data_IF_436902121003
#
_entry.id   IF_436902121003
#
_cell.length_a   1.000
_cell.length_b   1.000
_cell.length_c   1.000
_cell.angle_alpha   90.00
_cell.angle_beta   90.00
_cell.angle_gamma   90.00
#
_symmetry.space_group_name_H-M   'P 1'
#
loop_
_entity.id
_entity.type
_entity.pdbx_description
1 polymer ?
#
# COMPACT_ATOMS: atom_id res chain seq x y z
N UNK A 1 -8.16 -13.52 -5.77
CA UNK A 1 -7.55 -14.21 -4.66
C UNK A 1 -5.63 -14.23 -5.00
N UNK A 2 -5.22 -14.18 -5.55
CA UNK A 2 -4.07 -13.93 -5.80
C UNK A 2 -3.49 -12.70 -5.46
N UNK A 3 -3.85 -11.69 -5.49
CA UNK A 3 -3.56 -10.23 -5.06
C UNK A 3 -3.27 -9.94 -3.67
N UNK A 4 -4.33 -10.52 -2.66
CA UNK A 4 -3.62 -10.56 -1.58
C UNK A 4 -2.76 -11.61 -1.03
N UNK A 5 -1.99 -11.80 -1.86
CA UNK A 5 -0.34 -11.80 -1.38
C UNK A 5 0.23 -11.35 -1.62
N UNK A 6 -0.18 -9.56 -2.03
CA UNK A 6 0.87 -8.66 -2.20
C UNK A 6 1.59 -8.50 -0.53
N UNK A 7 1.24 -8.63 0.06
CA UNK A 7 2.18 -8.34 1.61
C UNK A 7 3.10 -9.02 1.63
N UNK A 8 2.97 -10.70 1.33
CA UNK A 8 4.37 -11.36 1.30
C UNK A 8 5.19 -11.17 0.41
N UNK A 9 4.97 -10.25 -0.47
CA UNK A 9 6.18 -9.73 -1.71
C UNK A 9 6.52 -8.78 -1.24
N UNK A 10 5.87 -7.44 -0.71
CA UNK A 10 6.49 -6.71 -0.02
C UNK A 10 7.75 -6.86 0.95
N UNK A 11 7.07 -7.72 1.51
CA UNK A 11 7.91 -8.46 2.87
C UNK A 11 9.07 -8.83 2.69
N UNK A 12 9.15 -10.03 1.33
CA UNK A 12 9.82 -10.63 0.77
C UNK A 12 11.03 -9.81 0.56
N UNK A 13 10.90 -8.28 -0.06
CA UNK A 13 11.85 -7.66 -1.16
C UNK A 13 12.41 -6.38 0.50
N UNK A 14 11.32 -6.68 1.32
CA UNK A 14 11.83 -5.49 2.49
C UNK A 14 13.26 -6.06 3.49
N UNK A 15 13.40 -7.77 3.11
CA UNK A 15 14.34 -8.29 3.73
C UNK A 15 15.44 -8.16 2.68
N UNK A 16 15.06 -8.68 1.50
CA UNK A 16 16.57 -8.39 0.74
C UNK A 16 16.89 -7.11 0.77
N UNK A 17 16.51 -5.93 0.48
CA UNK A 17 16.66 -4.80 0.53
C UNK A 17 17.56 -4.10 1.37
N UNK A 18 17.16 -4.79 2.94
CA UNK A 18 17.59 -5.35 4.40
C UNK A 18 16.69 -3.99 5.06
N UNK A 19 15.70 -3.66 5.02
CA UNK A 19 14.82 -2.57 5.50
C UNK A 19 14.03 -3.14 6.47
N UNK A 20 13.92 -4.56 6.65
CA UNK A 20 13.45 -5.15 7.94
C UNK A 20 14.51 -6.54 8.26
N UNK A 21 14.73 -6.80 9.35
CA UNK A 21 15.22 -8.07 9.85
C UNK A 21 14.43 -9.13 9.96
N UNK A 22 14.67 -10.36 8.79
CA UNK A 22 14.20 -11.40 9.49
C UNK A 22 14.24 -11.66 11.12
N UNK A 23 12.32 -11.64 11.34
CA UNK A 23 11.86 -12.26 12.85
C UNK A 23 11.07 -12.88 12.30
N UNK A 24 10.94 -14.18 12.74
CA UNK A 24 9.89 -15.22 12.39
C UNK A 24 8.56 -14.69 13.28
N UNK A 25 8.81 -14.11 14.37
CA UNK A 25 7.37 -13.25 14.73
C UNK A 25 6.85 -12.04 13.55
N UNK A 26 7.37 -11.37 12.94
CA UNK A 26 7.38 -10.68 12.04
C UNK A 26 6.60 -11.29 10.68
N UNK A 27 6.87 -12.43 10.52
CA UNK A 27 6.54 -13.42 9.39
C UNK A 27 5.24 -13.89 9.92
N UNK A 28 5.02 -14.64 11.32
CA UNK A 28 4.40 -15.06 11.58
C UNK A 28 2.80 -14.05 11.40
N UNK A 29 3.19 -13.04 11.76
CA UNK A 29 2.08 -12.08 11.82
C UNK A 29 1.73 -11.68 10.43
N UNK A 30 2.51 -11.36 9.56
CA UNK A 30 1.79 -10.91 8.23
C UNK A 30 1.32 -12.37 7.47
N UNK A 31 1.58 -13.58 7.83
CA UNK A 31 1.31 -15.17 7.86
C UNK A 31 -0.66 -14.92 7.86
N UNK A 32 -0.37 -14.22 9.32
CA UNK A 32 -1.85 -14.44 9.62
C UNK A 32 -2.39 -13.49 9.17
N UNK A 33 -2.59 -12.70 8.34
CA UNK A 33 -3.33 -11.51 8.22
C UNK A 33 -3.44 -11.88 6.53
N UNK A 34 -2.62 -12.38 5.77
CA UNK A 34 -2.92 -12.79 4.41
C UNK A 34 -4.21 -14.05 4.32
N UNK A 35 -3.54 -14.63 5.56
CA UNK A 35 -4.63 -16.20 5.55
C UNK A 35 -5.89 -15.52 6.14
N UNK A 36 -6.43 -14.51 6.84
CA UNK A 36 -7.16 -14.18 7.20
C UNK A 36 -7.98 -13.04 5.67
N UNK A 37 -7.27 -12.66 4.92
CA UNK A 37 -7.96 -12.37 3.91
C UNK A 37 -8.20 -13.13 2.67
N UNK A 38 -7.25 -14.71 2.96
CA UNK A 38 -7.68 -15.61 1.98
C UNK A 38 -9.42 -15.62 2.14
N UNK A 39 -9.27 -16.27 3.67
CA UNK A 39 -10.66 -16.77 4.00
C UNK A 39 -11.86 -15.75 3.75
N UNK A 40 -11.69 -14.25 3.55
CA UNK A 40 -12.52 -13.64 2.74
C UNK A 40 -13.37 -13.72 1.26
N UNK A 41 -12.15 -14.02 0.99
CA UNK A 41 -12.62 -14.19 -0.42
C UNK A 41 -13.05 -15.51 -1.34
N UNK A 42 -12.97 -16.70 -0.08
CA UNK A 42 -12.99 -18.08 -0.91
C UNK A 42 -14.93 -18.48 -1.24
N UNK A 43 -14.92 -18.47 -3.29
CA UNK A 43 -16.37 -18.40 -3.63
C UNK A 43 -15.88 -18.57 -5.26
N UNK A 44 -14.51 -18.92 -5.50
CA UNK A 44 -14.79 -18.41 -7.26
C UNK A 44 -14.58 -19.47 -7.81
N UNK A 45 -15.94 -19.65 -9.26
CA UNK A 45 -15.90 -20.52 -9.74
C UNK A 45 -15.09 -20.81 -10.93
N UNK A 46 -14.67 -20.05 -11.41
CA UNK A 46 -14.03 -19.80 -12.67
C UNK A 46 -12.77 -19.61 -12.55
N UNK A 47 -11.85 -21.02 -12.59
CA UNK A 47 -10.52 -20.48 -12.50
C UNK A 47 -9.78 -20.28 -14.36
N UNK A 48 -9.54 -19.06 -14.29
CA UNK A 48 -8.41 -19.03 -15.61
C UNK A 48 -6.96 -18.67 -15.47
N UNK A 49 -6.18 -19.68 -15.91
CA UNK A 49 -4.83 -19.92 -15.65
C UNK A 49 -3.87 -18.53 -16.58
N UNK A 50 -4.57 -17.61 -16.99
CA UNK A 50 -4.16 -16.36 -17.77
C UNK A 50 -4.21 -15.64 -16.71
N UNK A 51 -5.03 -15.41 -16.59
CA UNK A 51 -5.55 -14.12 -15.17
C UNK A 51 -5.10 -14.42 -13.96
N UNK A 52 -4.91 -15.41 -13.92
CA UNK A 52 -3.86 -16.06 -12.30
C UNK A 52 -2.79 -15.66 -12.62
N UNK A 53 -1.73 -16.06 -14.25
CA UNK A 53 -0.72 -15.54 -13.59
C UNK A 53 -0.33 -13.96 -13.69
N UNK A 54 -0.87 -13.67 -14.58
CA UNK A 54 -1.45 -12.04 -14.36
C UNK A 54 -1.17 -11.67 -13.15
N UNK A 55 -2.12 -11.45 -12.47
CA UNK A 55 -2.47 -11.15 -11.26
C UNK A 55 -1.31 -11.53 -10.55
N UNK A 56 -0.45 -12.60 -10.45
CA UNK A 56 0.72 -13.35 -9.63
C UNK A 56 2.02 -12.09 -10.03
N UNK A 57 2.27 -11.91 -10.98
CA UNK A 57 3.35 -11.36 -11.62
C UNK A 57 3.10 -9.95 -11.39
N UNK A 58 1.67 -9.36 -11.50
CA UNK A 58 1.34 -7.87 -10.82
C UNK A 58 1.74 -7.59 -9.46
N UNK A 59 1.46 -8.73 -8.37
CA UNK A 59 1.68 -8.56 -6.99
C UNK A 59 2.68 -8.39 -6.65
N UNK A 60 4.03 -9.08 -7.29
CA UNK A 60 5.45 -9.39 -7.42
C UNK A 60 5.49 -7.70 -7.90
N UNK A 61 5.58 -7.52 -8.81
CA UNK A 61 6.12 -5.97 -9.23
C UNK A 61 5.27 -5.00 -8.44
N UNK A 62 4.09 -5.17 -7.93
CA UNK A 62 3.52 -4.10 -7.23
C UNK A 62 4.46 -3.78 -4.98
N UNK A 63 4.94 -5.43 -5.07
CA UNK A 63 5.64 -5.35 -4.12
C UNK A 63 7.37 -4.82 -4.03
N UNK A 64 7.81 -4.72 -5.30
CA UNK A 64 8.65 -4.51 -5.44
C UNK A 64 8.88 -2.58 -6.08
N UNK A 65 7.63 -2.18 -6.52
CA UNK A 65 7.37 -0.35 -6.75
C UNK A 65 7.54 -0.09 -5.25
N UNK A 66 6.54 -0.90 -4.37
CA UNK A 66 6.43 -0.09 -2.80
C UNK A 66 7.95 -0.28 -1.91
N UNK A 67 8.58 -1.30 -2.36
CA UNK A 67 10.05 -1.24 -1.65
C UNK A 67 11.16 -0.12 -2.54
N UNK A 68 10.91 0.03 -3.68
CA UNK A 68 12.00 0.46 -4.59
C UNK A 68 11.48 2.04 -4.15
N UNK A 69 9.87 2.63 -4.06
CA UNK A 69 10.00 4.09 -3.68
C UNK A 69 10.25 4.12 -2.05
N UNK A 70 10.12 3.34 -1.36
CA UNK A 70 10.62 3.33 0.06
C UNK A 70 12.04 3.93 -0.09
N UNK A 71 13.00 3.04 -0.54
CA UNK A 71 14.79 3.57 -1.38
C UNK A 71 14.07 4.80 -1.67
N UNK A 72 13.81 5.05 -2.56
CA UNK A 72 13.82 6.97 -2.94
C UNK A 72 13.39 7.51 -2.21
N UNK A 73 12.41 7.35 -1.26
CA UNK A 73 11.99 8.64 -0.04
C UNK A 73 12.85 8.69 0.89
N UNK A 74 13.42 7.49 1.50
CA UNK A 74 14.19 7.10 2.54
C UNK A 74 16.02 7.51 2.63
N UNK A 75 16.24 7.73 1.17
CA UNK A 75 17.91 7.88 0.95
C UNK A 75 18.34 9.20 0.70
N UNK A 76 19.01 9.78 1.93
CA UNK A 76 19.08 11.26 2.38
C UNK A 76 19.90 11.93 1.41
N UNK A 77 21.22 10.72 0.44
CA UNK A 77 22.02 11.19 -0.53
C UNK A 77 21.12 11.73 -2.00
N UNK A 78 19.46 11.16 -2.14
CA UNK A 78 19.15 11.64 -3.33
C UNK A 78 18.44 13.17 -3.29
N UNK A 79 18.43 13.69 -1.86
CA UNK A 79 17.84 15.29 -1.69
C UNK A 79 16.51 15.42 -1.99
N UNK A 80 15.88 13.95 -2.16
CA UNK A 80 14.61 14.55 -2.14
C UNK A 80 13.64 14.01 -1.04
N UNK A 81 14.20 14.86 0.11
CA UNK A 81 13.21 14.46 1.46
C UNK A 81 11.72 14.47 1.40
N UNK A 82 11.25 15.50 0.07
CA UNK A 82 9.67 15.26 0.45
C UNK A 82 9.36 14.74 -0.54
N UNK A 83 7.94 13.93 0.20
CA UNK A 83 6.93 12.91 -0.67
C UNK A 83 6.60 13.76 -1.77
N UNK A 84 6.29 15.20 -2.00
CA UNK A 84 5.38 16.21 -2.68
C UNK A 84 6.70 16.09 -3.69
N UNK A 85 7.87 15.66 -3.36
CA UNK A 85 8.69 16.16 -4.54
C UNK A 85 9.21 15.02 -5.35
N UNK A 86 8.97 13.57 -4.43
CA UNK A 86 9.08 12.74 -5.21
C UNK A 86 8.02 12.56 -6.37
N UNK A 87 6.90 12.76 -5.62
CA UNK A 87 5.57 12.56 -6.84
C UNK A 87 5.80 13.38 -7.61
N UNK A 88 6.66 14.58 -8.07
CA UNK A 88 6.24 15.78 -8.92
C UNK A 88 7.36 15.09 -10.11
N UNK A 89 8.59 14.36 -9.64
CA UNK A 89 9.33 13.66 -10.55
C UNK A 89 8.54 12.35 -10.96
N UNK A 90 7.97 11.55 -9.94
CA UNK A 90 7.26 10.22 -10.84
C UNK A 90 6.08 10.76 -11.26
N UNK A 91 4.89 11.64 -11.29
CA UNK A 91 3.91 11.52 -11.87
C UNK A 91 3.98 12.01 -13.44
N UNK A 92 5.08 12.18 -14.27
CA UNK A 92 5.21 12.44 -15.70
C UNK A 92 5.14 11.38 -15.92
N UNK A 93 6.27 10.72 -15.37
CA UNK A 93 6.14 9.61 -16.22
C UNK A 93 5.92 8.22 -16.46
N UNK A 94 4.89 8.30 -15.02
CA UNK A 94 3.78 7.61 -14.74
C UNK A 94 2.29 7.65 -15.65
N UNK A 95 2.16 9.02 -15.97
CA UNK A 95 1.70 9.86 -16.97
C UNK A 95 1.73 9.34 -18.39
N UNK A 96 2.89 9.75 -18.94
CA UNK A 96 3.19 9.14 -20.10
C UNK A 96 3.03 7.94 -20.36
N UNK A 97 3.59 7.08 -19.87
CA UNK A 97 3.58 5.43 -19.60
C UNK A 97 2.58 4.60 -19.78
N UNK A 98 1.49 5.49 -18.71
CA UNK A 98 -0.28 5.40 -18.58
C UNK A 98 -0.95 5.69 -20.12
N UNK A 99 -0.77 6.61 -20.35
CA UNK A 99 -1.16 7.31 -22.02
C UNK A 99 -0.76 6.19 -22.96
N UNK A 100 0.71 5.35 -22.96
CA UNK A 100 0.96 5.20 -24.17
C UNK A 100 0.20 3.89 -24.09
N UNK A 101 0.02 3.11 -22.83
CA UNK A 101 -0.63 1.66 -22.44
C UNK A 101 -1.88 2.29 -23.19
N UNK A 102 -2.61 2.87 -22.66
CA UNK A 102 -4.11 3.40 -22.88
C UNK A 102 -3.99 3.50 -24.28
N UNK A 103 -3.57 4.11 -25.26
CA UNK A 103 -3.32 4.12 -26.43
C UNK A 103 -3.59 2.61 -27.35
N UNK A 104 -2.40 1.92 -26.91
CA UNK A 104 -2.22 0.42 -27.76
C UNK A 104 -3.07 -0.43 -27.19
N UNK A 105 -3.66 -0.50 -25.76
CA UNK A 105 -4.72 -1.42 -25.50
C UNK A 105 -6.28 -1.30 -25.73
N UNK A 106 -6.58 0.27 -25.57
CA UNK A 106 -8.04 0.23 -25.15
C UNK A 106 -8.36 1.37 -26.59
N UNK A 107 -7.58 1.90 -27.79
CA UNK A 107 -7.77 2.27 -28.37
C UNK A 107 -8.55 3.01 -28.38
N UNK A 108 -8.42 4.57 -27.39
CA UNK A 108 -9.56 5.74 -27.60
C UNK A 108 -10.60 6.32 -28.21
N UNK A 109 -9.46 6.67 -29.36
CA UNK A 109 -10.21 7.35 -30.72
C UNK A 109 -11.35 6.64 -30.93
N UNK A 110 -11.58 5.04 -30.86
CA UNK A 110 -12.86 4.11 -31.71
C UNK A 110 -13.74 4.69 -30.65
N UNK A 111 -13.37 4.69 -29.11
CA UNK A 111 -14.40 4.49 -28.16
C UNK A 111 -14.84 5.84 -27.62
N UNK A 112 -14.22 6.90 -27.97
CA UNK A 112 -14.97 8.77 -28.19
C UNK A 112 -15.81 8.86 -29.11
N UNK A 113 -15.75 8.54 -30.12
CA UNK A 113 -16.94 8.27 -31.28
C UNK A 113 -18.02 7.52 -31.07
N UNK A 114 -18.11 6.32 -30.25
CA UNK A 114 -18.88 5.94 -30.19
C UNK A 114 -19.90 6.05 -28.12
N UNK A 115 -19.19 6.60 -28.08
CA UNK A 115 -19.27 6.95 -26.51
C UNK A 115 -20.15 7.82 -26.52
N UNK A 116 -21.31 7.74 -25.77
CA UNK A 116 -22.70 8.64 -25.34
C UNK A 116 -22.39 9.31 -24.37
N UNK A 117 -21.54 9.57 -23.47
CA UNK A 117 -20.70 10.22 -22.40
C UNK A 117 -20.11 11.56 -23.35
N UNK A 118 -20.11 11.31 -24.32
CA UNK A 118 -19.40 13.05 -25.07
C UNK A 118 -20.02 13.39 -25.76
N UNK A 119 -21.54 13.43 -25.89
CA UNK A 119 -22.58 13.99 -27.15
C UNK A 119 -23.08 15.38 -26.53
N UNK A 120 -23.00 15.67 -25.26
CA UNK A 120 -23.47 16.65 -25.09
C UNK A 120 -22.70 17.52 -23.88
N UNK A 121 -22.52 18.74 -24.89
CA UNK A 121 -21.53 19.62 -23.76
C UNK A 121 -22.10 19.73 -22.24
N UNK A 122 -23.15 19.23 -21.75
CA UNK A 122 -23.67 19.02 -20.05
C UNK A 122 -23.18 17.90 -20.18
N UNK A 123 -23.05 16.13 -20.67
CA UNK A 123 -22.46 15.10 -20.18
C UNK A 123 -21.23 15.59 -20.15
N UNK A 124 -20.10 15.88 -21.25
CA UNK A 124 -18.52 16.52 -21.13
C UNK A 124 -18.33 17.09 -19.58
N UNK A 125 -19.26 18.20 -19.74
CA UNK A 125 -18.69 18.42 -18.28
C UNK A 125 -19.11 17.78 -16.82
N UNK A 126 -19.86 17.08 -17.21
CA UNK A 126 -20.48 15.87 -15.68
C UNK A 126 -19.16 15.20 -16.04
N UNK A 127 -18.77 14.27 -16.88
CA UNK A 127 -17.56 13.25 -17.00
C UNK A 127 -15.97 13.90 -16.79
N UNK A 128 -16.27 15.20 -17.38
CA UNK A 128 -14.97 15.98 -16.53
C UNK A 128 -14.87 16.45 -15.45
N UNK A 129 -15.91 16.49 -14.88
CA UNK A 129 -16.01 17.10 -13.41
C UNK A 129 -16.21 15.82 -12.36
N UNK A 130 -16.74 14.88 -12.63
CA UNK A 130 -16.58 13.12 -12.04
C UNK A 130 -15.19 13.08 -12.43
N UNK A 131 -14.38 12.80 -13.67
CA UNK A 131 -12.75 12.70 -13.21
C UNK A 131 -11.76 13.58 -12.62
N UNK A 132 -12.25 14.91 -13.12
CA UNK A 132 -11.13 15.89 -12.25
C UNK A 132 -11.28 15.39 -10.33
N UNK A 133 -12.55 15.20 -10.04
CA UNK A 133 -12.87 14.58 -8.59
C UNK A 133 -12.02 13.32 -8.26
N UNK A 134 -12.70 12.64 -8.81
CA UNK A 134 -11.55 11.25 -9.24
C UNK A 134 -9.89 11.20 -8.55
N UNK A 135 -9.22 12.05 -9.83
CA UNK A 135 -8.12 12.42 -10.20
C UNK A 135 -7.75 12.86 -8.54
N UNK A 136 -8.56 14.07 -8.75
CA UNK A 136 -8.09 14.97 -7.18
C UNK A 136 -7.85 13.80 -6.11
N UNK A 137 -8.75 12.87 -5.78
CA UNK A 137 -8.86 12.17 -4.42
C UNK A 137 -7.96 11.03 -4.82
N UNK A 138 -7.50 10.52 -5.91
CA UNK A 138 -6.42 9.33 -6.39
C UNK A 138 -4.88 10.11 -6.19
N UNK A 139 -4.83 11.35 -6.11
CA UNK A 139 -3.66 12.15 -5.64
C UNK A 139 -3.44 12.74 -4.41
N UNK A 140 -4.53 12.94 -3.65
CA UNK A 140 -4.89 13.13 -2.28
C UNK A 140 -4.09 11.52 -1.25
N UNK A 141 -4.61 10.58 -1.96
CA UNK A 141 -4.28 9.14 -1.85
C UNK A 141 -2.70 8.91 -1.78
N UNK A 142 -2.08 9.01 -2.74
CA UNK A 142 -0.79 8.76 -3.29
C UNK A 142 -0.33 9.41 -2.37
N UNK A 143 -0.25 11.16 -2.49
CA UNK A 143 0.81 12.13 -1.08
C UNK A 143 0.34 11.04 0.37
N UNK A 144 -0.41 10.81 0.75
CA UNK A 144 -0.57 9.94 1.96
C UNK A 144 -0.30 8.56 1.77
N UNK A 145 -0.01 7.96 1.04
CA UNK A 145 0.78 6.94 1.28
C UNK A 145 2.35 7.13 0.96
N UNK A 146 2.67 7.69 0.55
CA UNK A 146 3.94 8.57 -0.14
C UNK A 146 4.45 9.27 1.31
N UNK A 147 3.56 9.85 2.41
CA UNK A 147 4.03 10.19 3.69
C UNK A 147 3.64 9.24 4.66
N UNK A 148 3.21 8.03 4.54
CA UNK A 148 3.29 7.17 5.35
C UNK A 148 4.39 6.34 5.40
N UNK A 149 5.22 6.23 3.71
CA UNK A 149 6.54 5.47 3.73
C UNK A 149 7.42 6.37 4.50
N UNK A 150 7.29 8.25 4.37
CA UNK A 150 8.11 8.51 4.79
C UNK A 150 8.85 8.25 6.46
N UNK A 151 7.22 8.35 6.91
CA UNK A 151 7.82 8.45 8.48
C UNK A 151 7.67 6.50 8.80
N UNK A 152 7.05 5.70 8.03
CA UNK A 152 7.67 4.24 8.73
C UNK A 152 8.42 3.51 7.93
N UNK A 153 7.16 2.54 7.13
CA UNK A 153 7.98 1.65 5.90
C UNK A 153 7.14 0.92 4.95
N UNK A 154 7.47 0.70 4.14
CA UNK A 154 6.32 -0.11 3.43
C UNK A 154 5.51 -1.58 3.31
N UNK A 155 6.22 -2.02 4.99
CA UNK A 155 5.76 -3.51 5.38
C UNK A 155 4.30 -2.63 6.34
N UNK A 156 4.31 -1.46 7.14
CA UNK A 156 3.22 -0.90 7.75
C UNK A 156 2.42 -0.20 6.50
N UNK A 157 3.05 -0.04 5.35
CA UNK A 157 1.74 0.93 4.45
C UNK A 157 1.15 -0.54 4.13
N UNK A 158 1.73 -1.77 3.71
CA UNK A 158 0.93 -3.12 3.30
C UNK A 158 -0.32 -3.00 4.69
N UNK A 159 0.35 -3.08 5.67
CA UNK A 159 -1.10 -3.42 6.80
C UNK A 159 -2.01 -2.42 6.76
N UNK A 160 -1.60 -0.91 6.63
CA UNK A 160 -2.54 0.05 6.76
C UNK A 160 -3.47 0.01 5.07
N UNK A 161 -3.05 -0.28 4.19
CA UNK A 161 -3.90 -1.20 3.24
C UNK A 161 -4.99 -2.01 3.27
N UNK A 162 -4.47 -2.91 4.12
CA UNK A 162 -5.20 -4.09 4.26
C UNK A 162 -6.14 -3.47 5.34
N UNK A 163 -6.00 -2.72 6.23
CA UNK A 163 -7.04 -2.45 6.93
C UNK A 163 -7.96 -1.25 6.23
N UNK A 164 -7.53 -0.30 5.74
CA UNK A 164 -8.46 0.58 4.50
C UNK A 164 -9.47 -0.70 4.14
N UNK A 165 -8.85 -2.21 3.39
CA UNK A 165 -9.83 -2.86 2.46
C UNK A 165 -11.05 -3.38 3.74
N UNK A 166 -10.47 -3.35 4.72
CA UNK A 166 -11.54 -3.73 5.82
C UNK A 166 -12.78 -2.71 6.11
N UNK A 167 -12.25 -2.17 6.37
CA UNK A 167 -13.06 -0.58 6.43
C UNK A 167 -14.04 -0.57 5.20
N UNK A 168 -13.57 -0.60 4.21
CA UNK A 168 -14.12 -0.64 2.91
C UNK A 168 -15.29 -1.67 3.15
N UNK A 169 -14.83 -2.82 3.40
CA UNK A 169 -15.66 -3.77 2.95
C UNK A 169 -17.12 -3.86 4.44
N UNK A 170 -16.21 -3.37 5.00
CA UNK A 170 -17.42 -3.28 5.95
C UNK A 170 -18.77 -2.27 6.09
N UNK A 171 -18.18 -1.18 5.65
CA UNK A 171 -19.24 0.04 5.15
C UNK A 171 -19.97 -0.16 3.75
N UNK A 172 -19.57 -1.09 2.98
CA UNK A 172 -20.51 -1.57 1.93
C UNK A 172 -21.33 -2.51 2.58
N UNK A 173 -21.25 -3.62 3.45
CA UNK A 173 -22.20 -3.75 4.06
C UNK A 173 -23.15 -3.82 4.69
N UNK A 174 -23.14 -2.76 5.43
CA UNK A 174 -23.59 -1.30 6.11
C UNK A 174 -24.65 -0.69 5.31
N UNK A 175 -24.29 -0.33 4.43
CA UNK A 175 -24.95 0.57 3.19
C UNK A 175 -25.70 -0.18 2.49
N UNK A 176 -24.83 -1.21 1.91
CA UNK A 176 -25.76 -2.26 0.57
C UNK A 176 -26.52 -3.10 1.46
N UNK A 177 -26.36 -3.45 2.54
CA UNK A 177 -27.08 -5.00 3.38
C UNK A 177 -26.57 -6.22 2.82
N UNK A 178 -25.32 -5.80 2.14
CA UNK A 178 -24.74 -7.31 1.88
C UNK A 178 -24.85 -8.79 2.54
N UNK A 179 -25.56 -9.66 2.24
CA UNK A 179 -24.99 -11.14 3.18
C UNK A 179 -23.84 -11.25 3.19
N UNK A 180 -22.82 -11.05 4.71
CA UNK A 180 -21.86 -11.78 4.21
C UNK A 180 -22.02 -13.10 4.66
N UNK A 181 -21.40 -14.33 4.16
CA UNK A 181 -21.00 -15.56 3.96
C UNK A 181 -20.57 -15.52 6.07
N UNK A 182 -20.50 -16.91 7.03
CA UNK A 182 -19.79 -17.00 7.76
C UNK A 182 -18.50 -17.18 8.04
N UNK A 183 -18.23 -17.69 6.51
CA UNK A 183 -16.33 -17.46 6.18
C UNK A 183 -15.74 -15.87 6.13
N UNK A 184 -16.72 -15.58 5.29
CA UNK A 184 -16.25 -13.63 5.66
C UNK A 184 -15.81 -13.34 6.83
N UNK A 185 -16.93 -13.21 7.20
CA UNK A 185 -17.16 -12.83 8.57
C UNK A 185 -15.55 -13.26 9.36
N UNK A 186 -15.46 -14.67 9.30
CA UNK A 186 -14.48 -15.49 10.42
C UNK A 186 -12.63 -14.69 9.59
N UNK A 187 -12.97 -14.53 8.25
CA UNK A 187 -11.77 -14.21 7.94
C UNK A 187 -11.09 -12.26 8.39
N UNK A 188 -12.31 -11.91 8.46
CA UNK A 188 -12.29 -10.24 8.65
C UNK A 188 -11.77 -10.32 10.31
N UNK A 189 -12.26 -10.81 11.20
CA UNK A 189 -11.96 -11.28 12.38
C UNK A 189 -10.63 -11.70 12.72
N UNK A 190 -9.86 -12.45 11.90
CA UNK A 190 -9.06 -13.32 11.79
C UNK A 190 -7.83 -11.88 11.48
N UNK A 191 -8.30 -11.24 10.22
CA UNK A 191 -7.16 -9.88 9.69
C UNK A 191 -7.07 -9.01 10.43
N UNK A 192 -8.46 -8.67 11.44
CA UNK A 192 -8.17 -7.33 12.61
C UNK A 192 -7.24 -7.59 13.73
N UNK A 193 -7.43 -9.11 13.93
CA UNK A 193 -6.54 -9.39 15.21
C UNK A 193 -4.94 -9.83 14.57
N UNK A 194 -4.74 -10.17 13.18
CA UNK A 194 -3.35 -10.19 12.84
C UNK A 194 -2.72 -8.55 12.93
N UNK A 195 -3.63 -7.68 12.44
CA UNK A 195 -3.20 -6.02 11.83
C UNK A 195 -3.53 -5.53 13.92
N UNK A 196 -4.09 -5.70 14.49
CA UNK A 196 -3.75 -6.04 15.88
C UNK A 196 -2.54 -6.29 16.82
N UNK A 197 -2.14 -7.79 16.47
CA UNK A 197 -0.53 -8.09 16.77
C UNK A 197 0.77 -7.49 16.23
N UNK A 198 0.05 -7.38 14.81
CA UNK A 198 1.45 -6.05 13.86
C UNK A 198 1.68 -4.77 15.15
N UNK A 199 0.83 -4.20 14.96
CA UNK A 199 0.55 -2.88 15.74
C UNK A 199 1.17 -2.83 17.60
N UNK A 200 0.80 -4.00 17.79
CA UNK A 200 1.78 -4.35 19.39
C UNK A 200 3.09 -4.25 18.80
N UNK A 201 3.57 -5.03 18.21
CA UNK A 201 4.86 -5.46 17.64
C UNK A 201 5.47 -4.26 17.47
N UNK A 202 4.67 -3.41 15.99
CA UNK A 202 5.68 -2.09 15.97
C UNK A 202 5.96 -1.57 17.04
N UNK A 203 4.91 -1.17 18.15
CA UNK A 203 5.38 -0.38 19.46
C UNK A 203 5.94 -1.00 20.22
N UNK A 204 6.24 -2.03 20.75
CA UNK A 204 7.04 -2.82 21.33
C UNK A 204 8.55 -2.59 20.69
N UNK A 205 8.73 -2.78 19.47
CA UNK A 205 10.17 -2.47 18.71
C UNK A 205 10.62 -1.09 18.71
N UNK A 206 9.02 0.14 18.98
CA UNK A 206 9.79 1.21 18.93
C UNK A 206 10.04 1.72 20.68
N UNK A 207 9.55 1.08 21.55
CA UNK A 207 9.81 1.36 22.77
C UNK A 207 11.20 1.09 22.97
N UNK A 208 11.17 -0.25 22.84
CA UNK A 208 12.63 -0.91 22.93
C UNK A 208 13.83 -0.11 22.36
N UNK A 209 13.74 0.67 20.93
CA UNK A 209 14.55 0.84 20.33
C UNK A 209 14.99 2.28 21.34
N UNK A 210 14.02 3.46 21.84
CA UNK A 210 13.74 4.33 22.70
C UNK A 210 14.98 4.04 24.06
N UNK A 211 14.58 2.87 24.54
CA UNK A 211 14.95 2.81 25.82
C UNK A 211 16.54 2.02 25.75
N UNK A 212 17.06 1.38 24.84
CA UNK A 212 18.22 1.83 24.27
C UNK A 212 19.14 2.78 23.88
N UNK A 213 18.69 4.06 23.31
CA UNK A 213 19.41 5.36 23.48
C UNK A 213 19.48 6.12 24.68
N UNK A 214 18.31 6.13 25.73
CA UNK A 214 18.83 6.57 26.86
C UNK A 214 20.07 5.99 28.30
N UNK A 215 20.22 4.97 27.56
CA UNK A 215 21.36 4.50 28.13
C UNK A 215 22.64 4.83 27.80
N UNK A 216 22.73 5.70 26.51
CA UNK A 216 23.90 5.88 26.17
C UNK A 216 24.11 7.63 26.29
N UNK A 217 24.29 7.72 27.51
CA UNK A 217 24.38 9.01 28.05
C UNK A 217 25.78 8.58 28.63
N UNK A 218 27.34 9.06 28.17
CA UNK A 218 28.27 8.89 28.49
C UNK A 218 28.49 9.71 29.97
N UNK A 219 28.43 9.06 30.80
CA UNK A 219 28.95 9.47 32.20
C UNK A 219 30.36 10.04 32.67
N UNK A 220 31.17 10.70 32.00
CA UNK A 220 32.57 10.85 31.97
C UNK A 220 32.57 12.78 30.81
N UNK A 221 33.43 13.35 31.54
CA UNK A 221 34.16 13.75 32.23
C UNK A 221 33.95 15.23 32.89
N UNK A 222 34.23 14.80 34.03
CA UNK A 222 34.47 16.37 35.20
C UNK A 222 35.73 16.10 34.99
N UNK A 223 36.46 17.04 34.88
CA UNK A 223 37.93 17.36 34.86
C UNK A 223 38.77 18.45 34.33
N UNK A 224 38.98 19.60 35.75
CA UNK A 224 39.76 20.29 35.51
C UNK A 224 39.39 21.81 34.61
N UNK A 225 39.12 22.36 35.18
CA UNK A 225 39.05 24.47 34.80
C UNK A 225 39.94 25.05 35.96
N UNK A 226 40.90 24.13 36.79
CA UNK A 226 41.89 25.41 37.87
C UNK A 226 42.79 25.19 37.32
N UNK A 227 43.24 26.33 36.39
CA UNK A 227 44.79 27.10 36.46
C UNK A 227 44.55 28.24 35.57
#
# INVERSE_FOLDING_TARGET
MVKSSTPVWVLLFSFMFGFEKPRVTLIGIIMVIVFGVFLTVEGETKFDMVGFVLVLVASVVSGLRWNLTQLLLQQDRLGINSPIATLYYLSPIMFVTMLFLSFVVEHPLDQFRQSEHFDNPYHVVESFGLMAIGGLLAFAMLLAEFALIKSTNTVTLSVAGISKEIVVISLSVAIYGDELTSKNILGLIVSIAGIIGYNYYKLSKSQQSNKGQYQMIPMTMSRKLED
#
